data_IF_523967062186
#
_entry.id   IF_523967062186
#
_cell.length_a   1.000
_cell.length_b   1.000
_cell.length_c   1.000
_cell.angle_alpha   90.00
_cell.angle_beta   90.00
_cell.angle_gamma   90.00
#
_symmetry.space_group_name_H-M   'P 1'
#
loop_
_entity.id
_entity.type
_entity.pdbx_description
1 polymer ?
#
# COMPACT_ATOMS: atom_id res chain seq x y z
N UNK A 1 -1.44 -27.14 -1.20
CA UNK A 1 -1.99 -25.66 -0.97
C UNK A 1 -2.65 -25.60 0.64
N UNK A 2 -1.65 -25.00 1.58
CA UNK A 2 -1.87 -25.15 3.07
C UNK A 2 -2.85 -23.80 3.41
N UNK A 3 -3.98 -24.30 3.55
CA UNK A 3 -5.43 -23.08 4.07
C UNK A 3 -4.54 -22.03 4.70
N UNK A 4 -3.34 -21.82 4.94
CA UNK A 4 -3.00 -20.92 6.25
C UNK A 4 -2.32 -19.85 5.07
N UNK A 5 -1.79 -20.19 3.94
CA UNK A 5 -1.50 -19.07 2.99
C UNK A 5 -2.28 -18.29 2.21
N UNK A 6 -3.57 -18.44 1.87
CA UNK A 6 -4.60 -17.85 1.85
C UNK A 6 -4.93 -16.64 2.99
N UNK A 7 -4.84 -16.98 4.70
CA UNK A 7 -5.66 -16.19 5.15
C UNK A 7 -4.74 -15.62 5.58
N UNK A 8 -3.40 -15.22 4.91
CA UNK A 8 -2.27 -14.12 5.59
C UNK A 8 -2.17 -13.27 3.84
N UNK A 9 -2.56 -13.68 2.87
CA UNK A 9 -3.13 -12.90 1.53
C UNK A 9 -4.31 -12.19 1.81
N UNK A 10 -5.49 -12.54 2.33
CA UNK A 10 -6.55 -11.51 2.75
C UNK A 10 -6.14 -10.71 3.67
N UNK A 11 -5.91 -10.76 5.29
CA UNK A 11 -5.36 -9.81 6.04
C UNK A 11 -4.44 -8.56 4.99
N UNK A 12 -3.66 -9.28 4.46
CA UNK A 12 -2.41 -8.14 3.44
C UNK A 12 -3.49 -7.19 2.50
N UNK A 13 -4.57 -8.05 1.64
CA UNK A 13 -5.13 -7.21 1.01
C UNK A 13 -6.26 -6.12 1.93
N UNK A 14 -6.71 -6.84 2.70
CA UNK A 14 -7.48 -5.89 3.83
C UNK A 14 -7.03 -4.52 4.60
N UNK A 15 -5.28 -4.88 4.48
CA UNK A 15 -4.86 -3.79 5.82
C UNK A 15 -4.34 -2.75 4.11
N UNK A 16 -3.73 -3.07 3.38
CA UNK A 16 -3.80 -2.27 1.74
C UNK A 16 -4.91 -1.13 1.25
N UNK A 17 -6.00 -2.25 1.38
CA UNK A 17 -7.65 -1.57 0.93
C UNK A 17 -7.68 -0.18 2.31
N UNK A 18 -7.50 -0.71 3.53
CA UNK A 18 -7.79 0.51 4.52
C UNK A 18 -6.67 1.67 4.48
N UNK A 19 -5.22 0.55 4.00
CA UNK A 19 -4.18 2.23 3.78
C UNK A 19 -4.58 3.07 2.76
N UNK A 20 -5.41 2.62 1.38
CA UNK A 20 -5.79 3.03 0.01
C UNK A 20 -6.89 4.42 0.86
N UNK A 21 -7.81 3.68 1.97
CA UNK A 21 -8.76 4.92 2.34
C UNK A 21 -8.16 6.43 2.79
N UNK A 22 -6.73 6.28 3.48
CA UNK A 22 -5.73 7.86 3.84
C UNK A 22 -5.73 8.47 3.07
N UNK A 23 -5.27 8.06 1.60
CA UNK A 23 -4.85 9.01 0.59
C UNK A 23 -6.06 9.98 -0.36
N UNK A 24 -7.21 9.21 0.33
CA UNK A 24 -8.64 9.45 -0.16
C UNK A 24 -9.36 10.88 0.96
N UNK A 25 -8.83 10.78 1.71
CA UNK A 25 -9.46 11.46 2.87
C UNK A 25 -8.57 12.36 2.88
N UNK A 26 -7.07 12.25 2.74
CA UNK A 26 -6.36 13.43 2.36
C UNK A 26 -6.47 14.52 1.33
N UNK A 27 -6.94 13.96 0.43
CA UNK A 27 -6.92 15.02 -0.97
C UNK A 27 -7.67 15.54 -0.74
N UNK A 28 -9.09 15.83 0.33
CA UNK A 28 -10.09 16.98 0.65
C UNK A 28 -9.17 18.31 2.12
N UNK A 29 -8.44 17.53 2.53
CA UNK A 29 -7.54 18.08 4.00
C UNK A 29 -6.43 19.11 3.47
N UNK A 30 -5.39 18.50 2.65
CA UNK A 30 -3.80 19.14 2.47
C UNK A 30 -3.95 19.26 0.92
N UNK A 31 -4.08 21.05 0.81
CA UNK A 31 -3.10 21.65 -0.20
C UNK A 31 -2.10 21.96 -0.40
N UNK A 32 -1.26 21.60 0.48
CA UNK A 32 0.36 21.62 0.25
C UNK A 32 1.04 21.19 -0.76
N UNK A 33 2.65 20.90 -0.96
CA UNK A 33 3.31 20.78 -2.24
C UNK A 33 4.50 20.19 -1.81
N UNK A 34 5.05 19.32 -2.47
CA UNK A 34 6.45 18.71 -1.75
C UNK A 34 7.15 18.85 -2.97
N UNK A 35 8.10 20.01 -2.83
CA UNK A 35 8.78 19.96 -4.00
C UNK A 35 8.23 20.20 -5.46
N UNK A 36 7.04 21.24 -4.96
CA UNK A 36 6.21 21.44 -6.40
C UNK A 36 5.28 20.16 -6.40
N UNK A 37 5.10 19.23 -6.27
CA UNK A 37 4.36 18.52 -6.75
C UNK A 37 3.31 18.17 -5.62
N UNK A 38 1.95 18.14 -5.78
CA UNK A 38 1.11 17.49 -4.98
C UNK A 38 1.43 16.61 -3.85
N UNK A 39 0.83 16.72 -2.81
CA UNK A 39 0.82 15.76 -1.66
C UNK A 39 0.05 14.34 -1.90
N UNK A 40 -0.65 14.59 -2.03
CA UNK A 40 -1.92 13.42 -2.97
C UNK A 40 -0.83 12.52 -3.56
N UNK A 41 -0.45 13.23 -4.79
CA UNK A 41 0.20 12.26 -5.70
C UNK A 41 1.75 11.61 -5.16
N UNK A 42 2.15 12.43 -4.23
CA UNK A 42 3.53 11.50 -2.86
C UNK A 42 3.10 10.33 -2.18
N UNK A 43 2.05 10.70 -1.61
CA UNK A 43 1.50 9.41 -0.85
C UNK A 43 1.08 7.99 -2.00
N UNK A 44 0.15 8.71 -2.84
CA UNK A 44 -0.24 7.49 -3.92
C UNK A 44 1.26 7.00 -4.43
N UNK A 45 1.94 7.60 -4.53
CA UNK A 45 3.36 7.05 -5.25
C UNK A 45 3.92 6.01 -4.24
N UNK A 46 4.23 6.85 -2.99
CA UNK A 46 4.72 6.05 -1.62
C UNK A 46 4.11 5.12 -1.04
N UNK A 47 2.53 4.91 -1.15
CA UNK A 47 1.81 3.52 -1.24
C UNK A 47 1.84 2.40 -2.03
N UNK A 48 2.07 2.86 -3.49
CA UNK A 48 1.97 1.63 -4.12
C UNK A 48 3.38 0.83 -4.49
N UNK A 49 4.81 1.78 -3.80
CA UNK A 49 5.82 1.12 -3.60
C UNK A 49 6.36 0.40 -2.33
N UNK A 50 5.42 0.86 -1.48
CA UNK A 50 5.56 -0.11 -0.65
C UNK A 50 4.08 -1.05 -0.94
N UNK A 51 3.32 -0.94 -1.21
CA UNK A 51 2.80 -2.49 -1.62
C UNK A 51 3.50 -3.32 -2.63
N UNK A 52 4.26 -3.24 -3.53
CA UNK A 52 5.37 -3.13 -4.51
C UNK A 52 6.26 -4.57 -3.39
N UNK A 53 6.44 -3.56 -2.78
CA UNK A 53 8.24 -3.77 -1.27
C UNK A 53 7.63 -5.22 -0.73
N UNK A 54 6.40 -4.16 -0.31
CA UNK A 54 5.95 -5.75 0.23
C UNK A 54 5.49 -7.41 -0.12
N UNK A 55 4.67 -7.31 -1.62
CA UNK A 55 4.24 -8.36 -2.57
C UNK A 55 5.90 -8.80 -2.83
N UNK A 56 7.08 -8.17 -3.01
CA UNK A 56 8.38 -8.92 -3.69
C UNK A 56 8.78 -9.60 -1.86
N UNK A 57 8.74 -9.02 -1.11
CA UNK A 57 9.49 -9.70 0.28
C UNK A 57 8.55 -10.79 0.46
N UNK A 58 6.76 -11.15 0.06
CA UNK A 58 6.31 -12.14 0.53
C UNK A 58 6.72 -13.18 -0.15
N UNK A 59 6.56 -12.65 -1.83
CA UNK A 59 7.31 -13.17 -2.95
C UNK A 59 9.04 -14.50 -2.91
N UNK A 60 9.79 -13.42 -2.24
CA UNK A 60 10.92 -14.14 -1.88
C UNK A 60 10.81 -15.16 -0.81
N UNK A 61 10.10 -14.76 0.62
CA UNK A 61 9.70 -15.49 1.37
C UNK A 61 9.39 -16.73 1.09
N UNK A 62 8.56 -16.98 -0.04
CA UNK A 62 7.82 -17.70 -0.34
C UNK A 62 8.27 -18.87 -1.43
N UNK A 63 9.23 -18.60 -2.07
CA UNK A 63 9.65 -19.36 -3.66
C UNK A 63 11.91 -19.41 -2.49
N UNK A 64 11.36 -19.64 -1.57
CA UNK A 64 12.53 -20.50 -1.26
C UNK A 64 11.87 -22.06 -0.48
#
# INVERSE_FOLDING_TARGET
MKKRHEQKLIVLSIALFLMFNIPFVLIFNVNGHVFGVPYFYVFIFSTWLLSVVISFIVLKRHYE
#
